data_IF_387286208170
#
_entry.id   IF_387286208170
#
_cell.length_a   1.000
_cell.length_b   1.000
_cell.length_c   1.000
_cell.angle_alpha   90.00
_cell.angle_beta   90.00
_cell.angle_gamma   90.00
#
_symmetry.space_group_name_H-M   'P 1'
#
loop_
_entity.id
_entity.type
_entity.pdbx_description
1 polymer ?
#
# COMPACT_ATOMS: atom_id res chain seq x y z
N UNK A 1 2.71 -8.27 9.84
CA UNK A 1 2.98 -7.45 9.04
C UNK A 1 1.90 -5.96 8.59
N UNK A 2 1.96 -5.06 8.37
CA UNK A 2 0.68 -4.25 8.20
C UNK A 2 -0.59 -5.09 7.23
N UNK A 3 -2.07 -4.97 7.76
CA UNK A 3 -2.39 -5.16 7.37
C UNK A 3 -3.61 -4.50 6.21
N UNK A 4 -4.12 -4.88 5.05
CA UNK A 4 -5.06 -4.45 4.08
C UNK A 4 -6.05 -4.08 4.28
N UNK A 5 -6.63 -2.97 5.16
CA UNK A 5 -8.03 -2.48 5.54
C UNK A 5 -8.99 -2.70 4.34
N UNK A 6 -8.57 -2.09 2.89
CA UNK A 6 -9.55 -1.81 2.01
C UNK A 6 -8.59 -2.00 0.31
N UNK A 7 -9.05 -2.72 -0.73
CA UNK A 7 -8.40 -2.82 -1.96
C UNK A 7 -9.95 -2.25 -3.14
N UNK A 8 -9.70 -1.46 -3.97
CA UNK A 8 -10.27 -1.14 -4.85
C UNK A 8 -9.46 -0.83 -6.16
N UNK A 9 -10.20 -1.45 -7.20
CA UNK A 9 -9.65 -1.25 -8.76
C UNK A 9 -10.08 0.30 -8.82
N UNK A 10 -8.96 1.16 -8.66
CA UNK A 10 -9.24 3.13 -8.99
C UNK A 10 -9.55 3.36 -10.32
N UNK A 11 -8.82 2.61 -11.35
CA UNK A 11 -8.54 2.77 -12.63
C UNK A 11 -8.33 1.60 -13.42
N UNK A 12 -9.52 1.44 -14.74
CA UNK A 12 -9.06 -0.09 -15.32
C UNK A 12 -8.01 -0.12 -16.08
N UNK A 13 -7.19 -0.90 -16.47
CA UNK A 13 -7.26 -2.61 -16.21
C UNK A 13 -6.25 -2.18 -14.93
N UNK A 14 -5.15 -1.64 -14.22
CA UNK A 14 -4.28 -1.94 -13.79
C UNK A 14 -3.88 -0.90 -12.46
N UNK A 15 -4.86 0.00 -11.91
CA UNK A 15 -4.52 1.19 -11.00
C UNK A 15 -5.34 0.75 -10.01
N UNK A 16 -4.63 0.35 -8.88
CA UNK A 16 -5.25 -0.35 -7.52
C UNK A 16 -5.41 0.92 -6.07
N UNK A 17 -5.65 1.21 -5.63
CA UNK A 17 -5.75 1.95 -4.05
C UNK A 17 -6.18 1.21 -3.24
N UNK A 18 -5.11 1.20 -2.51
CA UNK A 18 -5.06 0.38 -0.94
C UNK A 18 -4.83 1.43 0.44
N UNK A 19 -5.57 0.58 1.53
CA UNK A 19 -6.11 1.26 2.80
C UNK A 19 -4.85 0.12 3.79
N UNK A 20 -4.00 0.20 4.11
CA UNK A 20 -3.05 0.16 5.04
C UNK A 20 -3.05 0.68 6.87
N UNK A 21 -3.34 -0.80 7.35
CA UNK A 21 -3.39 -0.41 8.80
C UNK A 21 -2.04 -0.44 9.01
N UNK A 22 -1.16 0.92 9.76
CA UNK A 22 0.14 1.32 9.81
C UNK A 22 -0.09 2.63 10.81
N UNK A 23 -0.75 2.83 11.95
CA UNK A 23 -0.44 3.62 13.08
C UNK A 23 1.27 4.13 13.40
N UNK A 24 2.08 3.74 13.47
CA UNK A 24 3.50 3.85 13.43
C UNK A 24 4.24 5.02 12.47
N UNK A 25 3.37 4.80 11.12
CA UNK A 25 3.76 5.32 9.84
C UNK A 25 2.48 6.69 10.06
N UNK A 26 1.38 6.46 9.92
CA UNK A 26 0.80 7.79 9.79
C UNK A 26 0.80 8.73 11.18
N UNK A 27 1.08 8.41 12.18
CA UNK A 27 1.55 9.43 13.17
C UNK A 27 2.48 10.47 12.93
N UNK A 28 3.11 9.75 12.28
CA UNK A 28 4.58 10.75 11.85
C UNK A 28 4.76 11.28 10.40
N UNK A 29 4.29 10.60 9.04
CA UNK A 29 4.20 10.80 8.05
C UNK A 29 3.70 12.18 8.08
N UNK A 30 4.71 13.06 6.34
CA UNK A 30 4.44 14.60 6.16
C UNK A 30 4.20 14.07 4.34
N UNK A 31 3.61 14.97 3.90
CA UNK A 31 3.12 15.28 2.75
C UNK A 31 4.64 15.40 1.81
N UNK A 32 5.04 14.03 0.30
CA UNK A 32 5.90 14.32 -0.32
C UNK A 32 7.03 13.08 0.61
N UNK A 33 6.27 12.30 1.30
CA UNK A 33 6.83 10.76 2.27
C UNK A 33 7.03 9.78 1.59
N UNK A 34 7.40 8.74 1.00
CA UNK A 34 7.09 7.47 0.95
C UNK A 34 7.56 6.50 1.70
N UNK A 35 6.75 4.87 1.49
CA UNK A 35 6.89 3.66 1.87
C UNK A 35 7.81 2.78 1.35
N UNK A 36 8.87 1.90 1.82
CA UNK A 36 9.36 0.47 1.69
C UNK A 36 8.90 -0.24 2.21
N UNK A 37 7.97 -0.84 0.72
CA UNK A 37 6.89 -1.91 0.74
C UNK A 37 7.33 -3.66 0.16
N UNK A 38 7.18 -4.63 1.42
CA UNK A 38 7.92 -6.02 0.74
C UNK A 38 6.91 -6.99 0.58
N UNK A 39 6.17 -7.43 -0.39
CA UNK A 39 4.95 -8.20 -0.38
C UNK A 39 4.90 -9.94 0.65
N UNK A 40 6.15 -10.18 0.35
CA UNK A 40 6.59 -11.57 1.01
C UNK A 40 8.04 -11.58 1.23
N UNK A 41 8.52 -12.42 2.26
CA UNK A 41 10.00 -13.05 2.26
C UNK A 41 10.75 -12.76 1.24
N UNK A 42 10.28 -13.30 0.50
CA UNK A 42 11.01 -13.30 -0.90
C UNK A 42 11.18 -12.57 -1.66
N UNK A 43 10.28 -11.37 -1.98
CA UNK A 43 9.84 -10.35 -2.68
C UNK A 43 10.71 -9.20 -2.79
N UNK A 44 10.76 -7.99 -3.64
CA UNK A 44 11.68 -7.15 -3.86
C UNK A 44 10.57 -5.79 -2.93
N UNK A 45 12.20 -4.76 -2.37
CA UNK A 45 11.44 -3.66 -1.39
C UNK A 45 11.61 -2.42 -2.58
N UNK A 46 9.99 -2.50 -2.59
CA UNK A 46 9.80 -1.00 -3.76
C UNK A 46 9.41 0.04 -2.86
N UNK A 47 9.80 1.51 -3.64
CA UNK A 47 9.47 2.64 -2.77
C UNK A 47 7.92 2.83 -3.32
N UNK A 48 6.71 3.28 -2.29
CA UNK A 48 5.79 3.52 -2.97
C UNK A 48 5.31 4.94 -2.52
N UNK A 49 4.74 5.98 -2.67
CA UNK A 49 4.28 7.06 -2.87
C UNK A 49 3.15 7.22 -1.19
N UNK A 50 3.37 7.92 -0.01
CA UNK A 50 1.93 7.89 0.40
C UNK A 50 0.53 9.07 -0.53
N UNK A 51 -0.36 8.37 -0.67
CA UNK A 51 -1.29 8.73 -1.63
C UNK A 51 -2.25 9.76 -0.54
N UNK A 52 -2.66 8.49 0.71
CA UNK A 52 -3.13 9.82 1.74
C UNK A 52 -2.46 9.04 3.23
N UNK A 53 -2.70 10.44 4.27
CA UNK A 53 -2.26 9.71 5.57
C UNK A 53 -2.98 10.25 6.63
N UNK A 54 -3.79 9.45 7.43
CA UNK A 54 -5.14 9.16 8.11
C UNK A 54 -4.59 9.15 9.74
N UNK A 55 -3.77 9.95 10.46
CA UNK A 55 -3.31 9.46 12.19
C UNK A 55 -4.42 9.06 12.78
N UNK A 56 -5.77 9.76 13.02
CA UNK A 56 -6.99 9.14 13.80
C UNK A 56 -7.34 7.80 13.18
N UNK A 57 -7.44 7.59 11.93
CA UNK A 57 -7.46 6.17 11.64
C UNK A 57 -6.77 5.30 12.11
N UNK A 58 -5.65 5.83 12.04
CA UNK A 58 -4.24 4.75 12.30
C UNK A 58 -3.99 3.91 10.67
N UNK A 59 -4.09 5.32 9.53
CA UNK A 59 -4.40 4.04 8.09
C UNK A 59 -3.27 5.12 7.42
N UNK A 60 -2.57 4.69 6.24
CA UNK A 60 -2.18 5.11 4.83
C UNK A 60 -3.00 4.66 3.82
N UNK A 61 -2.84 5.46 3.12
CA UNK A 61 -3.01 5.15 1.66
C UNK A 61 -2.24 5.24 0.50
N UNK A 62 -2.27 4.09 -0.21
CA UNK A 62 -1.29 3.68 -1.37
C UNK A 62 -1.70 3.87 -3.10
N UNK A 63 -1.80 4.49 -3.68
CA UNK A 63 -1.68 4.03 -5.39
C UNK A 63 -0.60 3.85 -6.12
N UNK A 64 -0.74 2.14 -6.54
CA UNK A 64 -0.16 1.64 -7.10
C UNK A 64 -0.68 1.20 -8.36
N UNK A 65 0.32 1.25 -9.87
CA UNK A 65 -0.10 0.40 -10.80
C UNK A 65 0.61 -0.79 -11.16
N UNK A 66 -0.04 -1.59 -11.63
CA UNK A 66 0.20 -2.99 -11.86
C UNK A 66 1.21 -3.02 -13.31
N UNK A 67 2.71 -2.34 -13.30
CA UNK A 67 3.61 -2.41 -14.28
C UNK A 67 4.42 -3.24 -14.50
N UNK A 68 4.73 -4.30 -12.99
CA UNK A 68 5.92 -5.00 -13.14
C UNK A 68 5.67 -6.03 -12.00
N UNK A 69 6.68 -7.38 -11.94
CA UNK A 69 6.54 -8.23 -11.40
C UNK A 69 5.58 -8.22 -9.59
N UNK A 70 6.50 -7.36 -9.15
CA UNK A 70 5.84 -6.79 -7.75
C UNK A 70 4.94 -6.40 -7.67
N UNK A 71 4.51 -5.40 -8.81
CA UNK A 71 3.53 -4.61 -8.09
C UNK A 71 2.09 -4.89 -9.03
N UNK A 72 2.39 -6.38 -10.01
CA UNK A 72 1.41 -7.14 -10.83
C UNK A 72 1.24 -8.13 -9.85
N UNK A 73 2.26 -8.65 -8.63
CA UNK A 73 1.86 -9.37 -7.38
C UNK A 73 1.03 -9.27 -6.61
N UNK A 74 1.43 -7.79 -6.15
CA UNK A 74 0.75 -7.27 -4.98
C UNK A 74 -0.77 -6.94 -5.54
N UNK A 75 -0.87 -6.39 -7.17
CA UNK A 75 -2.84 -6.59 -7.27
C UNK A 75 -3.41 -7.90 -7.48
N UNK A 76 -2.93 -8.70 -6.92
CA UNK A 76 -3.23 -10.03 -6.51
C UNK A 76 -3.66 -10.32 -4.88
N UNK A 77 -3.67 -9.67 -4.30
CA UNK A 77 -3.43 -9.14 -3.14
C UNK A 77 -4.86 -9.17 -2.58
N UNK A 78 -5.76 -9.52 -1.52
CA UNK A 78 -7.33 -8.96 -0.97
C UNK A 78 -6.72 -8.53 0.22
N UNK A 79 -8.31 -7.78 0.18
CA UNK A 79 -8.84 -7.21 1.48
C UNK A 79 -8.45 -8.37 2.78
N UNK A 80 -7.79 -7.75 4.13
CA UNK A 80 -7.06 -8.94 4.84
C UNK A 80 -5.62 -9.10 4.88
N UNK A 81 -5.35 -9.90 3.34
CA UNK A 81 -3.90 -10.00 3.52
C UNK A 81 -3.03 -9.18 4.23
N UNK A 82 -2.09 -9.39 4.56
CA UNK A 82 -0.68 -8.47 5.45
C UNK A 82 0.20 -8.48 4.60
N UNK A 83 1.11 -7.24 4.31
CA UNK A 83 2.00 -7.10 3.64
C UNK A 83 3.13 -5.97 4.85
#
# INVERSE_FOLDING_TARGET
MPRILKKKLLRKPDVFYYKIDAPLISSKAQPGQFVMVRIHEHGERIPLSLADINPDEGTISLVVMAVGKTTTEMSLLREGDEI
#
